data_IF_952991163800
#
_entry.id   IF_952991163800
#
_cell.length_a   1.000
_cell.length_b   1.000
_cell.length_c   1.000
_cell.angle_alpha   90.00
_cell.angle_beta   90.00
_cell.angle_gamma   90.00
#
_symmetry.space_group_name_H-M   'P 1'
#
loop_
_entity.id
_entity.type
_entity.pdbx_description
1 polymer ?
#
# COMPACT_ATOMS: atom_id res chain seq x y z
N UNK A 1 -12.48 36.57 -2.42
CA UNK A 1 -12.52 38.05 -1.32
C UNK A 1 -13.76 37.24 -0.81
N UNK A 2 -14.87 37.13 -1.01
CA UNK A 2 -16.05 35.98 0.17
C UNK A 2 -15.84 35.49 0.68
N UNK A 3 -15.41 34.46 -0.22
CA UNK A 3 -14.68 33.20 0.08
C UNK A 3 -13.91 33.04 1.66
N UNK A 4 -12.86 33.86 1.45
CA UNK A 4 -12.34 34.03 2.35
C UNK A 4 -12.31 34.72 3.67
N UNK A 5 -13.35 35.76 3.74
CA UNK A 5 -14.09 36.42 4.75
C UNK A 5 -15.04 35.08 5.65
N UNK A 6 -15.89 34.65 4.50
CA UNK A 6 -16.63 33.76 5.15
C UNK A 6 -15.75 31.93 5.89
N UNK A 7 -14.70 31.96 5.70
CA UNK A 7 -13.79 30.86 6.00
C UNK A 7 -12.81 31.36 6.97
N UNK A 8 -13.01 32.91 7.31
CA UNK A 8 -12.29 33.40 8.75
C UNK A 8 -13.35 33.81 9.71
N UNK A 9 -14.66 33.71 9.55
CA UNK A 9 -15.66 33.58 10.46
C UNK A 9 -15.89 32.31 11.03
N UNK A 10 -15.31 31.50 9.82
CA UNK A 10 -16.06 30.16 10.60
C UNK A 10 -14.91 29.06 11.68
N UNK A 11 -13.76 29.85 11.01
CA UNK A 11 -12.43 29.58 11.92
C UNK A 11 -12.95 30.21 13.24
N UNK A 12 -13.20 31.42 13.65
CA UNK A 12 -13.18 31.93 14.75
C UNK A 12 -14.49 31.51 15.99
N UNK A 13 -15.28 30.72 15.32
CA UNK A 13 -16.59 30.28 16.33
C UNK A 13 -16.56 28.82 16.28
N UNK A 14 -15.74 27.94 16.59
CA UNK A 14 -15.67 26.59 16.70
C UNK A 14 -14.30 25.61 17.03
N UNK A 15 -14.08 25.77 18.47
CA UNK A 15 -12.85 24.29 19.18
C UNK A 15 -13.30 23.28 18.54
N UNK A 16 -12.23 22.42 18.03
CA UNK A 16 -12.55 20.86 17.56
C UNK A 16 -12.33 20.73 16.17
N UNK A 17 -14.02 21.03 15.76
CA UNK A 17 -14.28 20.83 14.27
C UNK A 17 -13.47 21.80 13.59
N UNK A 18 -12.76 22.70 13.70
CA UNK A 18 -12.36 24.29 13.34
C UNK A 18 -10.73 23.32 12.31
N UNK A 19 -10.58 21.67 13.07
CA UNK A 19 -9.46 21.23 12.19
C UNK A 19 -9.60 20.45 11.12
N UNK A 20 -10.79 19.56 10.80
CA UNK A 20 -11.46 18.86 10.18
C UNK A 20 -12.14 19.78 8.61
N UNK A 21 -12.19 20.96 9.27
CA UNK A 21 -13.12 21.67 8.36
C UNK A 21 -12.07 22.70 7.64
N UNK A 22 -10.78 23.06 8.16
CA UNK A 22 -9.16 23.92 7.67
C UNK A 22 -8.61 22.64 6.46
N UNK A 23 -9.05 21.52 7.18
CA UNK A 23 -8.08 20.15 6.57
C UNK A 23 -8.87 19.68 5.18
N UNK A 24 -10.21 20.21 5.41
CA UNK A 24 -11.06 19.74 3.96
C UNK A 24 -11.02 21.34 3.14
N UNK A 25 -11.12 22.67 3.97
CA UNK A 25 -11.15 23.35 2.85
C UNK A 25 -9.72 23.33 1.82
N UNK A 26 -8.64 23.05 2.80
CA UNK A 26 -7.28 23.07 2.35
C UNK A 26 -7.15 21.71 1.02
N UNK A 27 -7.96 20.97 0.79
CA UNK A 27 -8.11 19.55 0.58
C UNK A 27 -8.92 20.34 -1.09
N UNK A 28 -9.85 21.09 -1.04
CA UNK A 28 -10.73 21.71 -1.59
C UNK A 28 -9.94 23.03 -2.55
N UNK A 29 -9.09 23.64 -1.92
CA UNK A 29 -8.78 24.90 -2.39
C UNK A 29 -7.23 23.94 -3.18
N UNK A 30 -6.43 22.76 -2.74
CA UNK A 30 -5.22 22.17 -3.59
C UNK A 30 -6.05 21.45 -4.44
N UNK A 31 -7.64 21.01 -4.43
CA UNK A 31 -7.99 20.42 -5.47
C UNK A 31 -7.79 20.87 -6.93
N UNK A 32 -6.99 20.54 -8.38
CA UNK A 32 -6.84 21.24 -9.50
C UNK A 32 -5.85 22.20 -9.18
N UNK A 33 -4.71 22.13 -8.34
CA UNK A 33 -3.01 22.73 -8.18
C UNK A 33 -2.49 21.77 -8.76
N UNK A 34 -2.86 20.29 -8.94
CA UNK A 34 -1.95 19.26 -9.50
C UNK A 34 -1.74 19.27 -10.71
N UNK A 35 -0.34 19.21 -11.45
CA UNK A 35 -0.03 19.41 -12.81
C UNK A 35 -0.01 17.68 -13.56
N UNK A 36 0.59 17.85 -14.98
CA UNK A 36 1.11 16.23 -15.07
C UNK A 36 2.50 16.66 -15.51
N UNK A 37 3.57 15.59 -15.44
CA UNK A 37 4.41 15.66 -16.12
C UNK A 37 4.40 14.20 -16.81
N UNK A 38 4.80 13.95 -18.16
CA UNK A 38 4.33 12.88 -18.70
C UNK A 38 3.60 11.70 -18.31
N UNK A 39 2.03 11.78 -18.14
CA UNK A 39 1.69 10.83 -17.03
C UNK A 39 1.69 10.95 -15.61
N UNK A 40 2.47 11.34 -15.01
CA UNK A 40 2.87 11.15 -13.93
C UNK A 40 2.06 12.61 -13.05
N UNK A 41 1.45 12.53 -11.87
CA UNK A 41 0.68 13.18 -11.32
C UNK A 41 2.16 14.12 -10.38
N UNK A 42 2.04 15.54 -10.78
CA UNK A 42 3.25 16.23 -9.51
C UNK A 42 2.30 17.92 -9.24
N UNK A 43 2.50 18.20 -8.51
CA UNK A 43 2.92 19.89 -7.59
C UNK A 43 3.58 20.91 -8.70
N UNK A 44 2.79 21.84 -8.86
CA UNK A 44 3.14 23.00 -9.67
C UNK A 44 4.31 23.20 -9.47
N UNK A 45 5.23 23.11 -8.71
CA UNK A 45 6.72 23.50 -8.80
C UNK A 45 7.20 22.33 -9.06
N UNK A 46 7.32 21.18 -9.29
CA UNK A 46 8.14 19.69 -9.32
C UNK A 46 8.95 20.10 -10.68
N UNK A 47 8.69 20.84 -11.53
CA UNK A 47 9.52 21.27 -12.98
C UNK A 47 10.55 22.24 -12.34
N UNK A 48 9.97 23.15 -11.60
CA UNK A 48 10.82 24.92 -11.36
C UNK A 48 11.90 24.76 -10.19
N UNK A 49 11.76 23.80 -9.28
CA UNK A 49 12.25 23.43 -7.62
C UNK A 49 13.68 23.44 -7.48
N UNK A 50 14.23 23.26 -7.23
CA UNK A 50 15.51 22.49 -7.11
C UNK A 50 15.50 21.51 -6.35
N UNK A 51 14.50 21.05 -5.57
CA UNK A 51 14.10 19.88 -5.00
C UNK A 51 12.90 19.42 -5.29
N UNK A 52 13.13 18.16 -5.49
CA UNK A 52 12.04 16.87 -5.73
C UNK A 52 11.90 16.06 -4.40
N UNK A 53 10.43 15.57 -4.83
CA UNK A 53 10.12 14.59 -3.85
C UNK A 53 9.23 13.74 -4.44
N UNK A 54 9.83 12.14 -4.51
CA UNK A 54 9.09 11.54 -5.12
C UNK A 54 8.73 10.12 -4.01
N UNK A 55 7.21 10.10 -4.63
CA UNK A 55 6.44 9.46 -4.22
C UNK A 55 5.71 8.07 -4.99
N UNK A 56 5.01 7.45 -4.41
CA UNK A 56 4.46 6.39 -4.97
C UNK A 56 2.43 6.76 -6.31
N UNK A 57 2.31 7.24 -5.51
CA UNK A 57 0.44 7.71 -5.81
C UNK A 57 0.28 8.75 -6.32
N UNK A 58 -0.47 9.13 -7.08
CA UNK A 58 -1.15 10.56 -7.16
C UNK A 58 -1.89 10.88 -5.63
N UNK A 59 -2.45 10.00 -4.95
CA UNK A 59 -2.75 10.57 -3.63
C UNK A 59 -1.89 10.87 -2.16
N UNK A 60 -0.30 10.51 -2.79
CA UNK A 60 0.02 11.19 -1.52
C UNK A 60 0.33 12.72 -1.84
N UNK A 61 1.08 12.59 -3.60
CA UNK A 61 0.68 14.07 -3.77
C UNK A 61 -0.23 14.90 -3.99
N UNK A 62 -1.18 14.26 -3.59
CA UNK A 62 -2.36 15.64 -3.04
C UNK A 62 -2.34 15.35 -1.52
N UNK A 63 -1.52 14.76 -0.57
CA UNK A 63 -1.43 15.24 0.39
C UNK A 63 -0.84 15.97 1.10
N UNK A 64 0.48 16.18 0.58
CA UNK A 64 1.80 16.64 0.59
C UNK A 64 1.10 18.47 0.09
N UNK A 65 0.23 18.36 -1.26
CA UNK A 65 0.01 19.65 -1.90
C UNK A 65 -0.53 20.28 -0.46
N UNK A 66 -2.07 19.18 0.16
CA UNK A 66 -2.68 20.02 1.78
C UNK A 66 -1.49 20.58 2.26
N UNK A 67 -0.47 20.14 2.74
CA UNK A 67 0.40 20.73 3.71
C UNK A 67 1.42 21.62 3.17
N UNK A 68 1.27 22.03 2.00
CA UNK A 68 1.96 23.27 0.98
C UNK A 68 3.33 22.78 0.36
N UNK A 69 3.49 21.33 0.64
CA UNK A 69 4.30 21.11 -0.37
C UNK A 69 4.61 20.89 -1.77
N UNK A 70 4.66 21.80 -2.52
CA UNK A 70 4.45 21.48 -4.20
C UNK A 70 5.20 21.22 -5.14
N UNK A 71 6.62 20.50 -4.82
CA UNK A 71 7.66 19.69 -5.74
C UNK A 71 7.38 18.71 -5.32
N UNK A 72 6.16 17.71 -4.91
CA UNK A 72 6.02 16.40 -5.15
C UNK A 72 5.80 16.29 -6.48
N UNK A 73 5.94 14.55 -6.93
CA UNK A 73 5.95 14.14 -8.28
C UNK A 73 5.45 12.37 -7.86
N UNK A 74 4.49 11.94 -8.24
CA UNK A 74 4.02 10.45 -8.35
C UNK A 74 4.81 9.52 -9.24
N UNK A 75 5.47 8.41 -9.05
CA UNK A 75 5.72 7.31 -10.21
C UNK A 75 5.03 6.74 -10.94
N UNK A 76 3.33 6.62 -10.05
CA UNK A 76 2.26 6.21 -10.61
C UNK A 76 2.61 4.61 -10.74
N UNK A 77 3.26 4.09 -10.00
CA UNK A 77 3.58 2.56 -10.20
C UNK A 77 4.89 2.06 -9.96
N UNK A 78 4.96 0.65 -10.00
CA UNK A 78 6.57 0.48 -10.14
C UNK A 78 7.57 0.70 -10.75
N UNK A 79 7.33 0.54 -12.21
CA UNK A 79 8.02 1.01 -13.37
C UNK A 79 8.63 2.43 -13.68
N UNK A 80 9.65 3.13 -13.10
CA UNK A 80 10.44 4.43 -12.87
C UNK A 80 10.40 4.85 -14.39
N UNK A 81 10.20 5.59 -15.09
CA UNK A 81 9.96 6.85 -16.24
C UNK A 81 11.02 7.27 -16.58
N UNK A 82 11.54 6.84 -17.63
CA UNK A 82 12.75 7.62 -18.00
C UNK A 82 12.98 9.29 -17.76
N UNK A 83 11.82 9.77 -18.07
CA UNK A 83 11.00 11.66 -18.02
C UNK A 83 11.58 11.49 -16.59
N UNK A 84 11.32 10.95 -15.61
CA UNK A 84 11.63 11.03 -14.36
C UNK A 84 12.70 11.01 -13.98
N UNK A 85 13.65 10.29 -14.56
CA UNK A 85 15.10 10.06 -14.29
C UNK A 85 15.87 11.13 -14.45
N UNK A 86 15.28 11.82 -16.08
CA UNK A 86 15.54 12.71 -16.55
C UNK A 86 15.72 14.41 -15.76
N UNK A 87 14.37 14.57 -15.02
CA UNK A 87 13.91 14.98 -15.04
C UNK A 87 14.57 15.34 -12.81
N UNK A 88 14.95 14.38 -12.46
CA UNK A 88 15.88 14.23 -11.30
C UNK A 88 17.35 15.11 -11.31
N UNK A 89 17.82 13.97 -12.42
CA UNK A 89 19.31 14.35 -12.52
C UNK A 89 19.10 16.20 -12.92
N UNK A 90 18.60 16.92 -12.90
CA UNK A 90 17.96 18.55 -13.19
C UNK A 90 17.78 18.97 -11.44
N UNK A 91 17.72 18.34 -10.71
CA UNK A 91 17.81 18.71 -9.40
C UNK A 91 18.59 18.73 -8.42
N UNK A 92 19.47 19.62 -7.82
CA UNK A 92 20.32 19.29 -6.53
C UNK A 92 19.68 18.33 -5.42
N UNK A 93 18.62 18.39 -4.90
CA UNK A 93 18.18 17.50 -4.05
C UNK A 93 17.06 16.64 -4.60
N UNK A 94 16.84 15.32 -4.35
CA UNK A 94 15.92 14.51 -4.61
C UNK A 94 15.95 13.47 -3.88
N UNK A 95 14.34 13.50 -3.05
CA UNK A 95 13.87 12.08 -2.00
C UNK A 95 12.97 11.69 -2.56
N UNK A 96 13.02 10.32 -2.69
CA UNK A 96 12.02 9.86 -1.88
C UNK A 96 11.33 9.29 -0.99
N UNK A 97 10.19 9.64 -1.05
CA UNK A 97 9.34 9.41 0.13
C UNK A 97 8.35 8.32 0.17
N UNK A 98 8.58 7.53 0.41
CA UNK A 98 8.04 6.22 0.27
C UNK A 98 6.77 5.91 1.92
N UNK A 99 6.17 4.79 1.91
CA UNK A 99 5.48 3.83 2.59
C UNK A 99 6.33 3.70 3.93
N UNK A 100 5.87 3.20 5.10
CA UNK A 100 6.15 2.49 5.57
C UNK A 100 6.22 1.00 5.42
N UNK A 101 5.61 0.21 4.67
CA UNK A 101 5.49 -1.12 4.89
C UNK A 101 6.70 -1.46 3.73
N UNK A 102 6.42 -2.92 3.14
CA UNK A 102 7.08 -3.91 2.19
C UNK A 102 7.05 -3.12 0.90
N UNK A 103 6.28 -2.63 0.02
CA UNK A 103 5.70 -1.70 -1.36
C UNK A 103 6.82 -0.99 -1.05
N UNK A 104 6.54 0.34 -0.27
CA UNK A 104 7.54 1.52 -0.11
C UNK A 104 8.78 0.94 -0.63
N UNK A 105 9.62 0.01 0.72
CA UNK A 105 10.69 -0.36 0.20
C UNK A 105 10.99 -1.12 -0.64
N UNK A 106 10.05 -1.55 -1.37
CA UNK A 106 10.17 -2.58 -2.70
C UNK A 106 10.39 -1.29 -4.05
N UNK A 107 9.32 -0.36 -3.71
CA UNK A 107 9.80 0.87 -4.74
C UNK A 107 10.99 1.84 -4.36
N UNK A 108 11.38 1.74 -3.36
CA UNK A 108 12.56 2.46 -2.89
C UNK A 108 13.59 2.03 -3.36
N UNK A 109 14.19 0.39 -3.37
CA UNK A 109 14.93 -0.28 -4.25
C UNK A 109 15.05 -0.10 -5.78
N UNK A 110 13.77 0.25 -6.37
CA UNK A 110 13.59 0.31 -7.77
C UNK A 110 14.11 1.97 -7.80
N UNK A 111 13.58 2.49 -7.68
CA UNK A 111 13.57 4.32 -7.54
C UNK A 111 15.22 4.21 -7.48
N UNK A 112 15.87 3.53 -6.33
CA UNK A 112 17.73 3.55 -6.27
C UNK A 112 18.22 3.22 -7.19
N UNK A 113 17.56 1.88 -7.93
CA UNK A 113 18.26 1.05 -9.48
C UNK A 113 18.35 2.44 -10.37
N UNK A 114 16.98 3.09 -10.97
CA UNK A 114 16.59 3.95 -11.85
C UNK A 114 17.21 5.18 -11.54
N UNK A 115 17.34 5.98 -10.34
CA UNK A 115 17.81 7.22 -10.24
C UNK A 115 19.54 7.44 -9.94
N UNK A 116 19.44 6.33 -9.25
CA UNK A 116 21.18 5.61 -9.19
C UNK A 116 21.99 7.02 -8.25
N UNK A 117 22.81 8.06 -8.73
CA UNK A 117 23.31 9.27 -8.09
C UNK A 117 22.41 10.62 -7.49
N UNK A 118 21.62 10.81 -8.69
CA UNK A 118 20.32 11.65 -8.67
C UNK A 118 19.70 11.36 -7.67
N UNK A 119 19.24 10.12 -6.78
CA UNK A 119 18.64 10.09 -5.75
C UNK A 119 19.65 10.68 -4.63
N UNK A 120 19.18 11.97 -3.41
CA UNK A 120 20.15 11.94 -2.61
C UNK A 120 19.96 11.65 -1.55
N UNK A 121 17.92 11.80 -1.12
CA UNK A 121 17.59 11.63 0.23
C UNK A 121 16.43 10.59 0.09
N UNK A 122 16.56 9.84 1.43
CA UNK A 122 15.30 9.03 1.23
C UNK A 122 14.48 9.16 2.59
N UNK A 123 13.17 9.80 2.50
CA UNK A 123 11.95 9.68 3.66
C UNK A 123 11.06 8.55 3.66
N UNK A 124 10.90 7.61 4.93
CA UNK A 124 9.80 6.69 5.14
C UNK A 124 9.05 7.13 6.40
N UNK A 125 7.65 6.64 5.59
CA UNK A 125 6.26 6.53 6.54
C UNK A 125 6.45 5.87 7.71
N UNK A 126 6.02 6.17 9.24
CA UNK A 126 6.18 4.96 10.20
C UNK A 126 6.03 3.81 9.43
N UNK A 127 5.90 2.83 10.22
CA UNK A 127 5.74 1.61 9.89
C UNK A 127 4.28 1.26 9.79
N UNK A 128 3.68 0.32 8.75
CA UNK A 128 2.12 0.12 8.00
C UNK A 128 1.36 1.49 7.70
N UNK A 129 2.34 2.56 7.80
CA UNK A 129 1.47 3.75 7.00
C UNK A 129 1.87 4.76 5.83
N UNK A 130 0.78 4.31 4.68
CA UNK A 130 0.76 5.41 3.76
C UNK A 130 0.96 6.84 3.63
N UNK A 131 1.97 7.11 2.47
CA UNK A 131 1.83 8.89 2.53
C UNK A 131 0.54 9.66 2.44
N UNK A 132 -0.22 9.11 1.83
CA UNK A 132 -1.17 9.24 1.45
C UNK A 132 -2.33 10.04 2.60
N UNK A 133 -2.43 8.83 4.10
CA UNK A 133 -2.89 9.23 5.04
C UNK A 133 -2.34 9.96 6.42
N UNK A 134 -1.09 10.18 5.75
CA UNK A 134 -0.57 11.35 6.99
C UNK A 134 -0.39 12.51 7.40
N UNK A 135 -0.70 12.77 8.62
CA UNK A 135 -1.20 14.25 9.10
C UNK A 135 0.52 15.03 8.65
N UNK A 136 -0.35 16.27 8.71
CA UNK A 136 0.90 17.35 8.10
C UNK A 136 2.09 17.28 8.86
N UNK A 137 2.17 17.35 10.42
CA UNK A 137 3.05 17.07 11.51
C UNK A 137 4.01 15.97 11.15
N UNK A 138 3.41 14.89 10.85
CA UNK A 138 3.93 13.21 10.86
C UNK A 138 4.99 13.58 9.39
N UNK A 139 3.94 14.21 8.40
CA UNK A 139 5.04 14.47 7.10
C UNK A 139 6.23 15.48 7.43
N UNK A 140 5.85 16.50 8.07
CA UNK A 140 7.35 17.61 8.59
C UNK A 140 7.64 16.43 9.21
N UNK A 141 7.49 15.82 10.05
CA UNK A 141 8.59 14.84 10.90
C UNK A 141 9.67 14.01 9.97
N UNK A 142 8.70 12.89 8.94
CA UNK A 142 9.28 12.45 8.30
C UNK A 142 10.72 12.90 7.19
N UNK A 143 10.22 14.10 6.26
CA UNK A 143 10.90 14.95 5.67
C UNK A 143 12.00 15.57 6.65
N UNK A 144 11.71 15.92 7.22
CA UNK A 144 12.92 16.88 8.32
C UNK A 144 14.24 15.23 9.08
N UNK A 145 13.56 14.06 9.09
CA UNK A 145 14.27 13.27 9.47
C UNK A 145 14.95 12.46 8.21
N UNK A 146 14.89 12.58 6.99
CA UNK A 146 15.29 12.02 5.60
C UNK A 146 16.56 11.88 5.92
N UNK A 147 17.04 10.32 5.88
CA UNK A 147 18.55 10.09 5.47
C UNK A 147 19.32 10.08 3.95
N UNK A 148 20.72 10.39 4.51
CA UNK A 148 21.03 9.84 2.91
C UNK A 148 21.04 8.58 2.09
N UNK A 149 20.56 8.49 0.89
CA UNK A 149 20.18 7.93 0.17
C UNK A 149 21.38 6.31 0.64
N UNK A 150 22.11 6.91 -0.03
CA UNK A 150 23.30 5.73 0.28
C UNK A 150 23.29 4.75 1.82
N UNK A 151 23.29 5.41 3.31
CA UNK A 151 22.58 4.69 3.88
C UNK A 151 21.40 4.16 4.17
N UNK A 152 20.60 4.75 3.73
CA UNK A 152 18.99 3.95 3.54
C UNK A 152 19.04 2.98 3.46
N UNK A 153 19.45 2.94 1.75
CA UNK A 153 19.49 1.84 0.72
C UNK A 153 20.26 0.99 1.83
N UNK A 154 21.45 0.84 1.66
CA UNK A 154 22.11 -0.55 2.50
C UNK A 154 21.36 -0.81 3.48
N UNK A 155 20.70 -0.29 4.51
CA UNK A 155 20.00 -0.64 6.05
C UNK A 155 18.89 -1.13 4.99
N UNK A 156 18.03 -0.55 4.41
CA UNK A 156 16.89 -1.23 3.32
C UNK A 156 16.98 -2.61 2.78
N UNK A 157 18.16 -2.39 1.70
CA UNK A 157 18.23 -3.92 1.70
C UNK A 157 18.75 -4.78 2.45
N UNK A 158 19.53 -4.69 2.99
CA UNK A 158 19.94 -5.73 4.29
C UNK A 158 18.06 -5.76 5.53
N UNK A 159 17.51 -4.95 5.01
CA UNK A 159 16.03 -5.84 5.85
C UNK A 159 15.26 -6.75 4.45
N UNK A 160 15.39 -6.18 3.85
CA UNK A 160 14.51 -6.98 2.55
C UNK A 160 15.38 -8.56 2.27
N UNK A 161 16.32 -8.53 2.43
CA UNK A 161 17.25 -9.72 2.30
C UNK A 161 17.01 -10.61 3.76
N UNK A 162 16.95 -9.63 4.63
CA UNK A 162 16.72 -10.58 6.54
C UNK A 162 15.37 -11.01 6.03
N UNK A 163 14.59 -9.99 5.62
CA UNK A 163 12.83 -10.45 5.10
C UNK A 163 12.69 -11.58 4.09
N UNK A 164 13.84 -11.54 3.47
CA UNK A 164 13.73 -13.01 2.19
C UNK A 164 14.09 -14.20 2.77
N UNK A 165 15.14 -14.33 3.47
CA UNK A 165 15.93 -15.28 4.46
C UNK A 165 15.09 -15.42 5.70
N UNK A 166 14.52 -14.92 6.16
CA UNK A 166 13.58 -14.78 7.57
C UNK A 166 12.22 -15.87 6.82
N UNK A 167 12.18 -16.22 5.52
CA UNK A 167 11.06 -16.32 4.87
C UNK A 167 11.47 -18.18 5.28
N UNK A 168 12.34 -18.60 5.84
CA UNK A 168 12.14 -19.64 6.27
C UNK A 168 11.81 -19.69 8.38
N UNK A 169 12.42 -18.55 8.84
CA UNK A 169 11.97 -18.16 9.94
C UNK A 169 11.12 -16.72 10.40
N UNK A 170 10.37 -16.49 10.89
CA UNK A 170 9.58 -15.46 11.45
C UNK A 170 9.49 -14.24 11.20
N UNK A 171 7.86 -14.26 10.50
CA UNK A 171 6.77 -13.00 10.88
C UNK A 171 6.76 -12.94 12.37
N UNK A 172 7.07 -12.36 12.72
CA UNK A 172 6.91 -11.74 14.03
C UNK A 172 6.15 -10.47 14.25
N UNK A 173 4.52 -10.98 13.63
CA UNK A 173 3.74 -9.59 14.07
C UNK A 173 2.86 -10.01 15.51
N UNK A 174 3.29 -9.08 16.66
CA UNK A 174 2.99 -9.12 17.84
C UNK A 174 1.38 -9.10 17.49
N UNK A 175 0.60 -9.87 17.71
CA UNK A 175 -0.76 -10.21 17.89
C UNK A 175 -0.92 -11.92 18.48
N UNK A 176 -1.26 -12.49 19.25
CA UNK A 176 -1.58 -13.58 19.80
C UNK A 176 -1.17 -14.71 18.80
N UNK A 177 -0.52 -15.48 19.29
CA UNK A 177 0.05 -16.73 18.18
C UNK A 177 -0.87 -17.70 18.35
N UNK A 178 -1.56 -18.06 17.02
CA UNK A 178 -2.24 -18.67 16.67
C UNK A 178 -1.43 -19.76 16.14
N UNK A 179 -0.68 -20.86 16.58
CA UNK A 179 -0.20 -22.03 15.87
C UNK A 179 -0.70 -21.93 14.70
N UNK A 180 -0.07 -22.23 13.69
CA UNK A 180 -0.48 -22.29 12.34
C UNK A 180 -0.81 -23.74 12.41
N UNK A 181 -1.83 -24.46 12.12
CA UNK A 181 -2.34 -25.97 12.84
C UNK A 181 -1.46 -26.78 11.34
N UNK A 182 -1.27 -28.12 11.70
CA UNK A 182 -0.38 -28.67 10.63
C UNK A 182 -0.87 -29.22 9.54
N UNK A 183 -1.98 -29.01 9.28
CA UNK A 183 -3.01 -28.93 8.41
C UNK A 183 -3.23 -28.09 7.19
N UNK A 184 -3.25 -27.02 7.56
CA UNK A 184 -2.87 -25.27 6.88
C UNK A 184 -1.70 -25.57 5.74
N UNK A 185 -0.43 -26.21 6.38
CA UNK A 185 0.66 -26.33 5.53
C UNK A 185 0.16 -27.57 4.33
N UNK A 186 -0.06 -28.90 4.82
CA UNK A 186 -0.27 -29.58 3.88
C UNK A 186 -1.50 -28.91 2.60
N UNK A 187 -2.92 -28.33 3.43
CA UNK A 187 -3.74 -27.60 2.56
C UNK A 187 -2.87 -26.32 0.95
N UNK A 188 -1.95 -25.87 1.44
CA UNK A 188 -1.46 -25.14 1.16
C UNK A 188 -0.39 -25.70 -0.10
N UNK A 189 0.06 -26.85 0.14
CA UNK A 189 0.39 -27.08 -1.05
C UNK A 189 -0.76 -27.44 -2.68
N UNK A 190 -1.83 -27.64 -2.00
CA UNK A 190 -2.98 -28.26 -3.33
C UNK A 190 -2.83 -26.83 -3.65
N UNK A 191 -2.83 -25.66 -4.05
CA UNK A 191 -2.94 -24.45 -4.12
C UNK A 191 -1.63 -24.06 -5.18
N UNK A 192 -0.79 -24.09 -5.24
CA UNK A 192 0.34 -24.07 -6.46
C UNK A 192 0.08 -25.30 -7.28
N UNK A 193 -1.60 -26.46 -7.41
CA UNK A 193 -1.76 -27.59 -8.51
C UNK A 193 -2.60 -26.40 -9.49
N UNK A 194 -3.29 -25.68 -8.54
CA UNK A 194 -4.74 -25.21 -9.17
C UNK A 194 -3.96 -24.10 -10.19
N UNK A 195 -5.38 -24.60 -11.06
CA UNK A 195 -5.44 -23.53 -12.06
C UNK A 195 -5.89 -21.94 -11.54
N UNK A 196 -5.47 -20.53 -12.13
CA UNK A 196 -5.92 -19.26 -11.91
C UNK A 196 -7.55 -19.16 -12.06
N UNK A 197 -8.45 -18.65 -10.79
CA UNK A 197 -9.50 -18.49 -10.20
C UNK A 197 -10.71 -19.57 -10.30
N UNK A 198 -9.50 -21.21 -9.78
CA UNK A 198 -10.21 -22.38 -9.26
C UNK A 198 -9.97 -22.67 -8.09
N UNK A 199 -11.43 -23.45 -7.48
CA UNK A 199 -11.27 -23.31 -6.13
C UNK A 199 -11.23 -25.11 -5.79
N UNK A 200 -10.88 -25.44 -4.49
CA UNK A 200 -11.03 -26.79 -4.09
C UNK A 200 -11.71 -26.66 -2.60
N UNK A 201 -12.43 -27.90 -2.39
CA UNK A 201 -12.81 -28.05 -0.59
C UNK A 201 -11.98 -29.18 -0.29
N UNK A 202 -11.53 -29.24 0.94
CA UNK A 202 -10.94 -29.96 1.46
C UNK A 202 -11.68 -30.44 2.54
N UNK A 203 -12.56 -31.62 2.61
CA UNK A 203 -13.73 -32.45 3.66
C UNK A 203 -12.58 -32.78 4.94
N UNK A 204 -13.35 -33.59 5.76
CA UNK A 204 -13.05 -34.05 7.40
C UNK A 204 -11.76 -34.96 7.01
N UNK A 205 -12.13 -35.95 5.97
CA UNK A 205 -11.08 -36.68 5.37
C UNK A 205 -9.73 -36.89 5.17
N UNK A 206 -9.96 -35.02 5.02
CA UNK A 206 -8.38 -34.72 4.17
C UNK A 206 -8.45 -34.68 2.76
N UNK A 207 -9.24 -35.05 2.27
CA UNK A 207 -9.46 -35.40 1.05
C UNK A 207 -9.65 -34.04 0.22
N UNK A 208 -9.26 -34.03 -0.93
CA UNK A 208 -9.43 -32.46 -1.76
C UNK A 208 -10.59 -32.97 -2.86
N UNK A 209 -11.47 -32.08 -2.77
CA UNK A 209 -12.06 -32.20 -4.45
C UNK A 209 -11.81 -31.82 -5.32
N UNK A 210 -12.63 -32.11 -6.74
CA UNK A 210 -12.17 -32.14 -7.57
C UNK A 210 -12.01 -30.40 -8.15
N UNK A 211 -11.34 -29.72 -9.00
CA UNK A 211 -11.35 -28.27 -9.18
C UNK A 211 -12.68 -27.59 -9.84
N UNK A 212 -13.37 -26.75 -8.72
CA UNK A 212 -14.20 -25.99 -9.49
C UNK A 212 -14.10 -24.45 -9.53
N UNK A 213 -14.49 -23.94 -10.74
CA UNK A 213 -14.59 -22.73 -11.32
C UNK A 213 -14.82 -22.14 -10.46
N UNK A 214 -14.58 -20.43 -10.13
CA UNK A 214 -15.52 -19.75 -9.68
C UNK A 214 -16.87 -19.43 -9.79
N UNK A 215 -17.52 -19.66 -10.67
CA UNK A 215 -19.14 -19.43 -11.13
C UNK A 215 -19.80 -20.46 -10.78
N UNK A 216 -19.41 -21.22 -10.25
CA UNK A 216 -19.79 -22.68 -9.85
C UNK A 216 -19.34 -22.50 -7.77
N UNK A 217 -18.58 -21.93 -7.52
CA UNK A 217 -17.89 -22.29 -6.40
C UNK A 217 -19.49 -22.26 -5.36
N UNK A 218 -20.67 -21.48 -5.51
CA UNK A 218 -21.47 -21.27 -4.45
C UNK A 218 -22.74 -22.33 -4.38
N UNK A 219 -22.93 -22.53 -5.25
CA UNK A 219 -23.72 -24.12 -5.80
C UNK A 219 -22.83 -25.23 -4.81
N UNK A 220 -21.77 -25.29 -5.44
CA UNK A 220 -21.06 -26.57 -4.82
C UNK A 220 -20.89 -26.33 -3.55
N UNK A 221 -20.21 -25.20 -2.86
CA UNK A 221 -20.19 -25.24 -0.98
C UNK A 221 -21.83 -25.24 -0.51
N UNK A 222 -22.57 -25.04 -1.04
CA UNK A 222 -23.76 -25.39 -0.39
C UNK A 222 -24.08 -26.89 -0.02
N UNK A 223 -23.62 -27.51 -1.37
CA UNK A 223 -24.07 -29.24 -1.50
C UNK A 223 -23.38 -29.85 -0.73
N UNK A 224 -22.00 -29.29 0.10
CA UNK A 224 -20.93 -30.61 0.26
C UNK A 224 -20.80 -30.01 2.13
N UNK A 225 -21.21 -31.13 3.02
CA UNK A 225 -21.17 -31.50 4.11
C UNK A 225 -20.00 -32.07 4.45
N UNK A 226 -19.32 -31.19 5.59
CA UNK A 226 -17.84 -31.62 6.34
C UNK A 226 -16.96 -30.79 5.71
N UNK A 227 -16.94 -30.31 4.75
CA UNK A 227 -16.02 -29.22 4.29
C UNK A 227 -15.11 -28.48 4.88
N UNK A 228 -13.92 -28.63 5.58
CA UNK A 228 -12.66 -27.80 6.57
C UNK A 228 -12.00 -27.20 5.91
N UNK A 229 -11.57 -26.86 4.64
CA UNK A 229 -11.21 -25.21 4.06
C UNK A 229 -11.44 -25.56 2.73
N UNK A 230 -12.05 -24.08 2.21
CA UNK A 230 -12.16 -23.31 0.61
C UNK A 230 -10.94 -22.99 0.53
N UNK A 231 -9.93 -23.61 -0.48
CA UNK A 231 -8.77 -23.28 -0.75
C UNK A 231 -8.57 -22.30 -2.44
N UNK A 232 -8.30 -21.06 -2.83
CA UNK A 232 -8.54 -20.74 -3.87
C UNK A 232 -7.07 -20.16 -4.63
N UNK A 233 -7.03 -20.11 -6.17
CA UNK A 233 -6.07 -19.80 -6.13
C UNK A 233 -6.20 -18.34 -6.87
N UNK A 234 -6.20 -17.69 -5.75
CA UNK A 234 -6.47 -16.44 -6.56
C UNK A 234 -6.74 -15.25 -5.05
N UNK A 235 -7.07 -13.94 -5.13
CA UNK A 235 -7.23 -13.17 -3.59
C UNK A 235 -8.24 -13.69 -3.32
N UNK A 236 -8.61 -13.09 -1.52
CA UNK A 236 -9.81 -13.55 -0.74
C UNK A 236 -10.87 -12.57 -1.53
N UNK A 237 -12.20 -12.84 -1.73
CA UNK A 237 -12.93 -11.69 -1.92
C UNK A 237 -14.02 -12.21 -0.83
N UNK A 238 -14.92 -10.76 -0.40
CA UNK A 238 -15.97 -11.02 0.20
C UNK A 238 -16.78 -12.03 -0.05
N UNK A 239 -17.26 -11.86 -1.42
CA UNK A 239 -18.12 -13.09 -2.24
C UNK A 239 -17.54 -14.57 -1.67
N UNK A 240 -15.98 -14.73 -1.58
CA UNK A 240 -15.61 -16.24 -1.29
C UNK A 240 -15.50 -16.14 0.14
N UNK A 241 -15.70 -15.46 1.12
CA UNK A 241 -16.26 -15.56 2.33
C UNK A 241 -17.63 -15.54 3.11
N UNK A 242 -18.53 -14.93 2.25
CA UNK A 242 -19.73 -15.15 2.20
C UNK A 242 -20.12 -16.92 1.56
N UNK A 243 -19.66 -17.51 0.87
CA UNK A 243 -19.66 -18.81 0.24
C UNK A 243 -19.15 -19.44 1.32
N UNK A 244 -18.24 -19.24 2.27
CA UNK A 244 -17.81 -20.07 3.15
C UNK A 244 -18.25 -20.27 4.32
N UNK A 245 -18.89 -18.97 4.63
CA UNK A 245 -20.06 -18.89 5.68
C UNK A 245 -21.32 -19.50 5.25
N UNK A 246 -21.75 -19.62 4.37
CA UNK A 246 -23.38 -20.39 3.52
C UNK A 246 -22.79 -21.99 4.05
N UNK A 247 -21.55 -22.07 3.39
CA UNK A 247 -21.22 -23.80 3.49
C UNK A 247 -20.69 -24.21 4.89
N UNK A 248 -20.84 -23.16 5.70
CA UNK A 248 -20.48 -23.38 6.75
C UNK A 248 -18.98 -24.15 7.18
N UNK A 249 -18.07 -23.25 6.48
CA UNK A 249 -16.84 -24.03 5.84
C UNK A 249 -16.02 -22.99 7.25
N UNK A 250 -15.12 -23.78 8.06
CA UNK A 250 -14.36 -22.91 9.01
C UNK A 250 -13.33 -21.93 8.75
N UNK A 251 -12.66 -22.29 7.31
CA UNK A 251 -11.44 -22.42 6.99
C UNK A 251 -11.49 -21.52 5.32
N UNK A 252 -10.95 -20.38 5.05
CA UNK A 252 -10.33 -19.75 3.52
C UNK A 252 -9.08 -19.68 3.72
N UNK A 253 -8.56 -20.17 1.98
CA UNK A 253 -6.88 -19.71 1.91
C UNK A 253 -6.47 -19.69 0.84
N UNK A 254 -6.46 -18.29 0.89
CA UNK A 254 -5.98 -17.83 -1.33
C UNK A 254 -4.49 -17.29 -1.30
N UNK A 255 -4.26 -16.89 -2.36
CA UNK A 255 -2.83 -16.31 -2.41
C UNK A 255 -2.43 -15.16 -1.69
N UNK A 256 -3.60 -14.16 -1.37
CA UNK A 256 -3.71 -12.98 -0.57
C UNK A 256 -5.06 -12.56 0.31
N UNK A 257 -4.80 -11.70 1.29
CA UNK A 257 -6.36 -11.44 2.03
C UNK A 257 -6.94 -10.47 1.10
N UNK A 258 -8.31 -10.09 0.61
CA UNK A 258 -8.91 -9.16 -0.07
C UNK A 258 -9.23 -8.20 1.12
N UNK A 259 -9.82 -7.05 0.56
CA UNK A 259 -10.00 -5.72 1.38
C UNK A 259 -11.81 -6.59 1.95
N UNK A 260 -11.49 -7.25 3.17
CA UNK A 260 -12.56 -7.78 3.75
C UNK A 260 -12.22 -7.68 5.05
N UNK A 261 -13.39 -7.09 6.35
CA UNK A 261 -13.13 -7.16 7.76
C UNK A 261 -12.92 -8.60 7.97
N UNK A 262 -11.63 -8.91 8.19
CA UNK A 262 -11.78 -10.28 9.38
C UNK A 262 -11.45 -9.56 10.97
N UNK A 263 -12.66 -10.52 10.73
CA UNK A 263 -12.90 -10.29 12.81
C UNK A 263 -11.59 -10.97 13.27
#
# INVERSE_FOLDING_TARGET
>A
DRAKDLLLGIVNEGSNDSKSILDEVRSVLTLGTETNIAGMTCGPNAKDSEALIIVEGRNDVRNLLKFGIKNAIATMGANVKDELVELAKKKSNVTAFCDGDRGGKLLLMELSGALGKSLTHIAMAPESREVEHLEGKVVTKCLNQKEAATKAIARIKAQLEADDDGGARKSGTSNGSREIPDNIREWSAHMGELKKNNAILILEDGSASEPIGASKLAEFAEGVEGAQCLIVNSKISERMVEIAEVGAIPSVLGSAAGKGKSD
#
